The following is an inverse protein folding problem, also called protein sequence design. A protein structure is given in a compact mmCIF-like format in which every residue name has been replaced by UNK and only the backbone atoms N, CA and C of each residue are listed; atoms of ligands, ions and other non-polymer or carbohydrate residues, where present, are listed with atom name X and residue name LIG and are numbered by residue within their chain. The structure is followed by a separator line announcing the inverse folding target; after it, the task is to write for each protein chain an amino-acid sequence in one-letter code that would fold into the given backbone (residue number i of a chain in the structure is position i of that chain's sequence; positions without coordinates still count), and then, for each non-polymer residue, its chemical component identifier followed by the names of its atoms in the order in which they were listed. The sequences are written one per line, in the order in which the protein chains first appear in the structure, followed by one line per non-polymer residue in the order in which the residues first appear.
data_IF_323208613353
#
_entry.id   IF_323208613353
#
_cell.length_a   1.000
_cell.length_b   1.000
_cell.length_c   1.000
_cell.angle_alpha   90.00
_cell.angle_beta   90.00
_cell.angle_gamma   90.00
#
_symmetry.space_group_name_H-M   'P 1'
#
loop_
_entity.id
_entity.type
_entity.pdbx_description
1 polymer ?
#
# COMPACT_ATOMS: atom_id res chain seq x y z
N UNK A 1 -11.74 -3.54 -38.82
CA UNK A 1 -11.18 -4.82 -38.36
C UNK A 1 -11.37 -4.02 -36.69
N UNK A 2 -12.19 -4.29 -35.79
CA UNK A 2 -11.90 -4.00 -34.74
C UNK A 2 -10.79 -4.19 -33.39
N UNK A 3 -10.11 -3.15 -33.30
CA UNK A 3 -8.61 -2.98 -32.11
C UNK A 3 -9.28 -2.29 -30.77
N UNK A 4 -8.47 -3.42 -30.16
CA UNK A 4 -8.74 -3.24 -28.50
C UNK A 4 -7.03 -2.75 -28.07
N UNK A 5 -7.06 -2.06 -26.98
CA UNK A 5 -5.94 -1.58 -26.32
C UNK A 5 -6.15 -1.50 -24.21
N UNK A 6 -5.29 -2.71 -24.31
CA UNK A 6 -4.56 -3.03 -22.68
C UNK A 6 -3.74 -1.15 -22.44
N UNK A 7 -4.68 -0.81 -21.52
CA UNK A 7 -3.61 0.50 -20.81
C UNK A 7 -3.10 -0.11 -19.18
N UNK A 8 -2.07 0.08 -18.37
CA UNK A 8 -1.76 -0.42 -17.74
C UNK A 8 -1.01 0.92 -17.29
N UNK A 9 -1.35 1.65 -15.79
CA UNK A 9 -0.96 2.78 -15.05
C UNK A 9 -1.04 2.79 -13.64
N UNK A 10 -0.09 3.31 -12.85
CA UNK A 10 -0.13 3.26 -11.67
C UNK A 10 -1.26 4.62 -11.21
N UNK A 11 -0.84 5.53 -11.53
CA UNK A 11 -1.80 7.00 -11.54
C UNK A 11 -3.63 6.50 -11.94
N UNK A 12 -4.52 7.34 -11.55
CA UNK A 12 -5.72 6.97 -11.71
C UNK A 12 -5.91 7.74 -12.91
N UNK A 13 -5.98 7.10 -14.29
CA UNK A 13 -6.45 7.68 -15.45
C UNK A 13 -7.99 8.00 -15.73
N UNK A 14 -8.45 9.11 -14.99
CA UNK A 14 -9.64 9.44 -14.43
C UNK A 14 -10.30 10.02 -16.15
N UNK A 15 -9.56 10.87 -16.74
CA UNK A 15 -9.85 11.91 -17.72
C UNK A 15 -10.29 10.91 -18.99
N UNK A 16 -9.91 9.36 -18.86
CA UNK A 16 -9.51 8.61 -20.32
C UNK A 16 -11.23 7.48 -20.18
N UNK A 17 -11.83 7.69 -21.11
CA UNK A 17 -12.87 6.55 -21.71
C UNK A 17 -12.63 5.46 -21.77
N UNK A 18 -12.70 4.31 -20.51
CA UNK A 18 -12.57 2.79 -20.43
C UNK A 18 -13.81 2.49 -20.77
N UNK A 19 -14.42 1.38 -21.38
CA UNK A 19 -14.80 0.29 -21.25
C UNK A 19 -14.80 -0.90 -19.89
N UNK A 20 -14.02 -1.43 -19.82
CA UNK A 20 -13.20 -2.20 -18.54
C UNK A 20 -12.68 -1.26 -17.78
N UNK A 21 -12.29 -1.51 -16.18
CA UNK A 21 -11.51 -1.14 -15.45
C UNK A 21 -11.27 -2.44 -14.20
N UNK A 22 -9.92 -2.48 -14.32
CA UNK A 22 -9.16 -3.48 -13.09
C UNK A 22 -8.34 -2.91 -12.22
N UNK A 23 -8.60 -2.39 -11.07
CA UNK A 23 -7.94 -1.88 -9.73
C UNK A 23 -7.43 -3.27 -9.74
N UNK A 24 -5.48 -3.07 -9.43
CA UNK A 24 -5.09 -4.12 -8.69
C UNK A 24 -4.80 -4.07 -7.14
N UNK A 25 -5.62 -4.77 -6.16
CA UNK A 25 -5.42 -4.54 -4.63
C UNK A 25 -4.75 -5.85 -4.04
N UNK A 26 -4.42 -6.00 -3.22
CA UNK A 26 -3.74 -5.95 -2.35
C UNK A 26 -4.24 -8.08 -2.20
N UNK A 27 -3.11 -9.16 -2.54
CA UNK A 27 -3.54 -10.26 -2.70
C UNK A 27 -4.11 -10.71 -1.17
N UNK A 28 -5.11 -12.01 -1.67
CA UNK A 28 -5.96 -12.63 0.00
C UNK A 28 -4.19 -13.24 0.24
N UNK A 29 -4.69 -13.33 1.29
CA UNK A 29 -3.37 -14.33 2.37
C UNK A 29 -3.67 -15.91 1.45
N UNK A 30 -4.90 -16.34 1.10
CA UNK A 30 -4.76 -17.54 0.40
C UNK A 30 -4.30 -17.44 -1.00
N UNK A 31 -4.12 -16.27 -2.09
CA UNK A 31 -3.46 -16.18 -2.57
C UNK A 31 -2.02 -16.19 -2.74
N UNK A 32 -1.39 -15.17 -1.80
CA UNK A 32 -0.44 -15.58 -1.69
C UNK A 32 0.55 -16.43 -0.94
N UNK A 33 -0.23 -17.53 -0.49
CA UNK A 33 -0.10 -18.74 0.44
C UNK A 33 0.07 -19.60 -1.64
N UNK A 34 -0.48 -19.44 -2.08
CA UNK A 34 -0.86 -20.22 -3.67
C UNK A 34 0.42 -19.69 -4.12
N UNK A 35 0.72 -18.59 -4.44
CA UNK A 35 1.78 -17.87 -4.86
C UNK A 35 3.04 -18.78 -4.76
N UNK A 36 3.24 -18.71 -2.91
CA UNK A 36 4.14 -19.33 -2.66
C UNK A 36 4.37 -20.71 -3.04
N UNK A 37 3.44 -21.74 -2.82
CA UNK A 37 3.10 -23.11 -3.05
C UNK A 37 3.67 -23.14 -4.91
N UNK A 38 3.42 -22.33 -5.93
CA UNK A 38 3.82 -22.56 -6.95
C UNK A 38 5.30 -22.30 -7.19
N UNK A 39 5.55 -21.47 -6.40
CA UNK A 39 7.06 -21.16 -6.78
C UNK A 39 8.35 -22.09 -6.00
N UNK A 40 7.48 -22.91 -4.73
CA UNK A 40 8.69 -23.16 -3.61
C UNK A 40 8.21 -25.08 -3.74
N UNK A 41 7.02 -25.18 -4.43
CA UNK A 41 6.29 -26.16 -4.09
C UNK A 41 5.59 -26.85 -2.70
N UNK A 42 3.90 -27.56 -3.23
CA UNK A 42 3.18 -27.05 -1.86
C UNK A 42 4.03 -27.89 -0.35
N UNK A 43 4.72 -29.39 -0.67
CA UNK A 43 5.46 -29.64 0.61
C UNK A 43 6.03 -28.85 1.66
N UNK A 44 7.17 -27.95 0.60
CA UNK A 44 7.88 -26.85 1.55
C UNK A 44 7.36 -25.57 2.04
N UNK A 45 6.26 -24.97 1.20
CA UNK A 45 5.10 -24.31 2.03
C UNK A 45 4.53 -24.66 3.40
N UNK A 46 4.00 -26.18 3.43
CA UNK A 46 2.95 -26.73 4.37
C UNK A 46 3.83 -27.02 5.25
N UNK A 47 4.88 -27.43 5.73
CA UNK A 47 6.00 -27.72 6.62
C UNK A 47 5.99 -26.53 7.51
N UNK A 48 6.30 -25.19 7.19
CA UNK A 48 6.55 -24.64 7.98
C UNK A 48 4.97 -23.11 7.41
N UNK A 49 4.00 -23.61 7.45
CA UNK A 49 2.42 -22.85 6.83
C UNK A 49 2.58 -21.75 7.47
N UNK A 50 2.60 -21.26 8.97
CA UNK A 50 2.92 -20.53 10.32
C UNK A 50 3.61 -19.36 9.54
N UNK A 51 4.84 -19.63 9.49
CA UNK A 51 5.82 -18.73 9.00
C UNK A 51 5.70 -18.16 7.63
N UNK A 52 5.39 -18.61 6.73
CA UNK A 52 4.72 -18.65 5.13
C UNK A 52 3.56 -17.31 5.23
N UNK A 53 2.60 -17.80 6.20
CA UNK A 53 1.73 -16.65 6.52
C UNK A 53 1.99 -15.61 7.25
N UNK A 54 3.20 -15.47 8.09
CA UNK A 54 3.54 -14.35 8.42
C UNK A 54 4.74 -13.83 7.67
N UNK A 55 5.14 -14.19 6.62
CA UNK A 55 6.09 -13.87 5.65
C UNK A 55 4.66 -12.87 4.65
N UNK A 56 3.59 -13.64 4.29
CA UNK A 56 3.07 -12.98 3.28
C UNK A 56 2.38 -11.60 3.94
N UNK A 57 1.94 -11.47 5.73
CA UNK A 57 1.75 -10.38 6.46
C UNK A 57 2.35 -9.19 6.24
N UNK A 58 3.62 -9.50 6.33
CA UNK A 58 4.68 -8.57 6.69
C UNK A 58 5.45 -7.88 5.18
N UNK A 59 4.87 -9.04 4.43
CA UNK A 59 4.78 -8.50 2.29
C UNK A 59 3.61 -7.56 2.30
N UNK A 60 2.60 -7.49 3.36
CA UNK A 60 1.40 -6.76 3.34
C UNK A 60 0.17 -7.39 2.03
N UNK A 61 0.95 -8.81 1.76
CA UNK A 61 0.00 -9.66 0.81
C UNK A 61 0.60 -8.80 -0.60
N UNK A 62 1.14 -7.61 -0.62
CA UNK A 62 1.61 -7.07 -1.87
C UNK A 62 2.36 -8.21 -3.43
N UNK A 63 1.72 -8.27 -4.66
CA UNK A 63 2.28 -9.43 -5.40
C UNK A 63 3.86 -9.06 -5.37
N UNK A 64 4.15 -8.06 -5.81
CA UNK A 64 5.65 -8.11 -6.18
C UNK A 64 6.48 -8.39 -4.48
N UNK A 65 6.33 -8.46 -3.43
CA UNK A 65 6.84 -8.15 -2.71
C UNK A 65 6.91 -9.34 -1.74
N UNK A 66 5.52 -10.51 -2.39
CA UNK A 66 5.64 -11.67 -2.41
C UNK A 66 6.47 -12.38 -3.32
N UNK A 67 6.29 -12.13 -4.68
CA UNK A 67 7.46 -12.54 -5.91
C UNK A 67 9.12 -12.09 -5.38
N UNK A 68 9.80 -11.22 -4.55
CA UNK A 68 10.46 -11.34 -4.10
C UNK A 68 11.37 -12.26 -3.00
N UNK A 69 10.06 -12.40 -1.88
CA UNK A 69 10.42 -13.48 -0.72
C UNK A 69 10.23 -14.52 -1.07
N UNK A 70 9.45 -14.93 -2.24
CA UNK A 70 9.24 -16.67 -2.67
C UNK A 70 11.21 -16.61 -3.76
N UNK A 71 11.69 -15.60 -4.27
CA UNK A 71 12.65 -15.81 -5.06
C UNK A 71 13.76 -16.38 -3.83
N UNK A 72 13.88 -15.19 -3.06
CA UNK A 72 14.69 -15.56 -1.73
C UNK A 72 15.11 -16.78 -1.33
N UNK A 73 13.49 -17.13 -0.81
CA UNK A 73 14.46 -18.92 -0.25
C UNK A 73 13.91 -19.66 -1.35
N UNK A 74 13.74 -19.52 -2.38
CA UNK A 74 13.96 -20.29 -3.37
C UNK A 74 15.62 -20.45 -3.98
N UNK A 75 16.11 -18.79 -3.81
CA UNK A 75 17.95 -19.17 -4.75
C UNK A 75 18.40 -19.60 -3.11
N UNK A 76 17.62 -20.04 -1.68
CA UNK A 76 18.62 -20.74 -0.71
C UNK A 76 17.90 -21.87 0.18
N UNK A 77 17.75 -22.84 -0.52
CA UNK A 77 17.41 -23.91 -0.10
C UNK A 77 17.43 -24.19 1.29
N UNK A 78 18.90 -23.98 1.97
CA UNK A 78 18.49 -23.86 3.61
C UNK A 78 17.92 -23.03 4.45
N UNK A 79 17.47 -22.17 3.69
CA UNK A 79 16.59 -20.53 4.40
C UNK A 79 15.21 -21.22 5.02
N UNK A 80 13.76 -20.97 5.74
CA UNK A 80 13.00 -21.51 5.97
C UNK A 80 12.30 -20.74 5.72
N UNK A 81 11.10 -20.21 5.78
CA UNK A 81 10.17 -18.88 6.06
C UNK A 81 10.22 -18.50 7.43
N UNK A 82 10.49 -18.81 8.36
CA UNK A 82 10.76 -18.52 9.34
C UNK A 82 11.98 -17.32 9.86
N UNK A 83 13.39 -17.75 8.92
CA UNK A 83 14.47 -17.19 8.77
C UNK A 83 13.67 -15.88 8.02
N UNK A 84 13.09 -16.01 7.28
CA UNK A 84 12.49 -14.98 6.69
C UNK A 84 12.16 -14.12 7.50
N UNK A 85 10.88 -14.40 8.02
CA UNK A 85 9.89 -13.84 8.99
C UNK A 85 10.92 -12.97 10.10
N UNK A 86 11.51 -13.70 10.63
CA UNK A 86 12.65 -12.87 12.01
C UNK A 86 13.22 -11.57 11.24
N UNK A 87 13.99 -12.02 10.23
CA UNK A 87 14.55 -10.60 9.30
C UNK A 87 13.71 -9.42 9.01
N UNK A 88 12.71 -9.96 8.45
CA UNK A 88 11.76 -8.66 7.61
C UNK A 88 11.40 -8.28 9.39
N UNK A 89 10.97 -8.88 10.58
CA UNK A 89 10.27 -8.59 11.91
C UNK A 89 11.47 -7.55 12.19
N UNK A 90 12.58 -7.84 12.51
CA UNK A 90 13.48 -7.78 13.67
C UNK A 90 14.69 -6.63 12.78
N UNK A 91 14.90 -6.97 11.40
CA UNK A 91 15.61 -5.40 10.79
C UNK A 91 15.24 -4.17 10.88
N UNK A 92 16.10 -3.09 11.38
CA UNK A 92 15.66 -1.59 11.10
C UNK A 92 15.40 -1.53 9.70
N UNK A 93 15.65 -2.00 8.72
CA UNK A 93 15.61 -1.88 7.37
C UNK A 93 15.09 -2.84 6.41
N UNK A 94 13.99 -3.38 6.51
CA UNK A 94 13.14 -4.39 5.88
C UNK A 94 13.17 -4.57 5.00
N UNK A 95 13.13 -3.59 4.08
CA UNK A 95 13.06 -2.94 2.33
C UNK A 95 14.35 -4.26 1.62
N UNK A 96 15.69 -4.04 2.55
CA UNK A 96 17.02 -4.54 2.24
C UNK A 96 16.73 -6.16 2.00
N UNK A 97 15.31 -6.83 2.67
CA UNK A 97 14.97 -8.33 2.75
C UNK A 97 14.21 -8.41 1.42
N UNK A 98 13.45 -7.49 0.81
CA UNK A 98 12.67 -7.31 -0.01
C UNK A 98 13.31 -6.70 -1.43
N UNK A 99 14.91 -7.19 -1.42
CA UNK A 99 15.15 -6.67 -3.02
C UNK A 99 16.12 -8.32 -3.54
N UNK A 100 15.63 -8.43 -4.25
CA UNK A 100 16.37 -9.76 -5.24
C UNK A 100 16.84 -9.36 -6.45
N UNK A 101 18.06 -9.29 -6.96
CA UNK A 101 18.17 -8.88 -8.40
C UNK A 101 17.84 -7.60 -8.74
N UNK A 102 17.13 -8.02 -9.71
CA UNK A 102 16.41 -6.55 -10.37
C UNK A 102 15.68 -5.99 -9.83
N UNK A 103 14.82 -6.64 -8.75
CA UNK A 103 13.14 -6.66 -8.22
C UNK A 103 13.40 -6.20 -7.02
N UNK A 104 13.36 -4.79 -6.09
CA UNK A 104 12.78 -4.07 -5.38
C UNK A 104 11.73 -3.56 -4.88
N UNK A 105 10.99 -3.61 -3.76
CA UNK A 105 10.27 -3.04 -3.30
C UNK A 105 10.12 -1.20 -3.15
N UNK A 106 11.86 -0.99 -2.62
CA UNK A 106 11.99 0.22 -2.21
C UNK A 106 12.06 1.08 -3.80
N UNK A 107 12.60 0.30 -4.73
CA UNK A 107 12.22 0.91 -6.22
C UNK A 107 10.95 1.36 -6.89
N UNK A 108 9.95 0.82 -6.36
CA UNK A 108 8.58 0.78 -6.93
C UNK A 108 7.80 2.32 -5.91
N UNK A 109 8.44 2.15 -4.63
CA UNK A 109 7.82 3.27 -4.07
C UNK A 109 8.66 4.60 -4.61
N UNK A 110 10.04 4.47 -4.98
CA UNK A 110 10.54 5.96 -4.97
C UNK A 110 10.27 7.15 -5.76
N UNK A 111 9.59 6.25 -7.16
CA UNK A 111 8.97 7.42 -8.26
C UNK A 111 7.51 8.13 -7.93
N UNK A 112 7.05 7.54 -7.11
CA UNK A 112 5.87 8.30 -6.12
C UNK A 112 6.18 9.34 -5.44
N UNK A 113 7.50 9.19 -4.07
CA UNK A 113 7.81 9.64 -3.18
C UNK A 113 8.75 10.81 -4.16
N UNK A 114 9.63 10.89 -5.20
CA UNK A 114 10.16 11.85 -5.81
C UNK A 114 9.53 12.97 -6.63
N UNK A 115 7.95 12.39 -6.98
CA UNK A 115 7.38 13.01 -7.55
C UNK A 115 6.76 14.14 -6.49
N UNK A 116 6.12 14.04 -5.25
CA UNK A 116 6.07 14.76 -4.05
C UNK A 116 6.52 16.27 -4.37
N UNK A 117 5.65 17.25 -3.98
CA UNK A 117 6.04 18.39 -3.40
C UNK A 117 6.76 18.48 -2.23
N UNK A 118 7.47 19.31 -1.59
CA UNK A 118 8.38 19.20 -0.49
C UNK A 118 7.67 18.93 0.96
N UNK A 119 6.37 19.68 0.73
CA UNK A 119 6.10 19.62 1.85
C UNK A 119 4.82 18.48 2.24
N UNK A 120 4.59 17.85 1.14
CA UNK A 120 4.13 16.71 1.09
C UNK A 120 5.34 15.11 1.22
N UNK A 121 6.56 16.02 0.90
CA UNK A 121 7.78 14.54 1.50
C UNK A 121 7.91 14.84 3.13
N UNK A 122 7.71 16.13 3.48
CA UNK A 122 8.22 16.60 5.03
C UNK A 122 6.97 15.43 5.75
N UNK A 123 5.48 15.30 5.50
CA UNK A 123 4.55 15.25 6.00
C UNK A 123 4.74 13.72 6.25
N UNK A 124 5.36 12.85 4.27
CA UNK A 124 5.59 11.55 4.22
C UNK A 124 6.83 11.38 5.44
N UNK A 125 7.98 11.78 5.91
CA UNK A 125 8.70 11.14 6.27
C UNK A 125 8.37 11.27 8.18
N UNK A 126 7.56 12.76 8.41
CA UNK A 126 7.10 12.56 9.90
C UNK A 126 6.23 11.21 10.40
N UNK A 127 5.33 10.62 9.04
CA UNK A 127 4.69 9.27 9.23
C UNK A 127 5.85 8.46 9.51
N UNK A 128 6.11 8.05 8.33
CA UNK A 128 7.17 7.01 9.08
C UNK A 128 8.14 7.36 10.41
N UNK A 129 8.03 8.16 10.94
CA UNK A 129 8.87 8.30 12.51
C UNK A 129 7.62 8.46 13.35
N UNK A 130 6.78 8.67 13.18
CA UNK A 130 5.62 8.94 14.46
C UNK A 130 5.32 7.57 14.45
N UNK A 131 5.34 6.14 13.51
CA UNK A 131 4.91 5.12 13.79
C UNK A 131 3.64 5.03 13.25
N UNK A 132 2.38 5.94 13.60
CA UNK A 132 1.04 5.84 13.60
C UNK A 132 0.80 5.19 11.80
N UNK A 133 -0.26 4.53 11.44
CA UNK A 133 -0.67 3.31 10.11
C UNK A 133 -2.21 4.42 9.88
N UNK A 134 -2.67 4.66 10.74
CA UNK A 134 -3.39 5.34 10.19
C UNK A 134 -4.33 6.85 10.93
N UNK A 135 -4.79 7.66 10.34
CA UNK A 135 -4.90 8.81 10.52
C UNK A 135 -5.92 9.53 10.09
N UNK A 136 -6.96 10.25 10.73
CA UNK A 136 -7.69 11.18 9.85
C UNK A 136 -7.44 12.35 10.88
N UNK A 137 -7.76 13.41 9.75
CA UNK A 137 -7.52 15.34 10.14
C UNK A 137 -8.72 15.94 9.81
N UNK A 138 -9.56 16.50 10.31
CA UNK A 138 -10.37 17.22 9.78
C UNK A 138 -9.63 18.53 8.79
N UNK A 139 -10.64 19.05 7.73
CA UNK A 139 -10.26 20.35 7.27
C UNK A 139 -9.92 21.10 8.34
N UNK A 140 -8.90 22.26 7.46
CA UNK A 140 -8.20 23.18 8.38
C UNK A 140 -7.23 22.58 9.68
N UNK A 141 -7.04 21.20 9.92
CA UNK A 141 -6.18 21.01 10.73
C UNK A 141 -4.86 21.02 10.12
N UNK A 142 -4.33 22.45 11.49
CA UNK A 142 -3.05 22.53 11.05
C UNK A 142 -1.75 21.51 11.55
N UNK A 143 -0.60 21.78 11.06
CA UNK A 143 0.70 21.44 11.56
C UNK A 143 1.66 22.88 12.10
N UNK A 144 1.62 23.46 13.19
CA UNK A 144 2.35 24.71 13.42
C UNK A 144 3.99 24.13 13.12
N UNK A 145 4.39 23.43 13.26
CA UNK A 145 5.79 22.72 13.65
C UNK A 145 6.10 22.82 11.89
N UNK A 146 5.51 22.86 10.82
CA UNK A 146 6.06 22.53 9.22
C UNK A 146 5.28 23.74 8.46
N UNK A 147 4.96 24.55 8.77
CA UNK A 147 3.42 25.31 8.19
C UNK A 147 2.63 24.60 7.16
N UNK A 148 2.44 23.93 7.45
CA UNK A 148 1.04 22.48 6.88
C UNK A 148 -0.15 23.66 7.27
N UNK A 149 -0.76 24.07 6.65
CA UNK A 149 -2.00 25.04 6.63
C UNK A 149 -3.36 24.17 6.69
N UNK A 150 -3.29 22.94 5.66
CA UNK A 150 -4.10 22.01 6.27
C UNK A 150 -3.68 20.22 5.57
N UNK A 151 -3.62 19.74 6.73
CA UNK A 151 -3.27 18.52 6.65
C UNK A 151 -4.31 17.28 6.22
N UNK A 152 -5.24 17.84 6.32
CA UNK A 152 -6.20 16.91 5.82
C UNK A 152 -6.18 17.21 3.76
N UNK A 153 -5.43 18.10 3.51
CA UNK A 153 -5.36 18.65 1.61
C UNK A 153 -4.44 17.66 1.94
N UNK A 154 -3.18 18.03 2.66
CA UNK A 154 -1.97 17.06 2.31
C UNK A 154 -1.87 15.32 2.78
N UNK A 155 -2.97 14.84 3.59
CA UNK A 155 -3.35 14.09 3.38
C UNK A 155 -3.66 12.92 2.01
N UNK A 156 -4.94 13.89 1.53
CA UNK A 156 -5.40 13.62 0.48
C UNK A 156 -4.28 13.58 -0.81
N UNK A 157 -3.07 14.52 -1.21
CA UNK A 157 -2.37 14.54 -1.94
C UNK A 157 -1.80 13.68 -1.77
N UNK A 158 -1.16 12.90 -0.68
CA UNK A 158 -0.35 11.49 -0.60
C UNK A 158 -1.32 10.44 -1.06
N UNK A 159 -2.76 10.64 -0.74
CA UNK A 159 -3.06 9.49 -1.44
C UNK A 159 -3.05 9.65 -2.54
N UNK A 160 -3.16 10.38 -3.59
CA UNK A 160 -3.35 9.85 -5.45
C UNK A 160 -2.14 9.97 -5.77
N UNK A 161 -0.96 9.91 -5.06
CA UNK A 161 -0.05 9.28 -5.01
C UNK A 161 0.03 7.51 -5.16
N UNK A 162 -0.79 7.11 -4.57
CA UNK A 162 -1.06 5.61 -3.93
C UNK A 162 0.08 5.14 -2.72
N UNK A 163 0.69 6.52 -1.86
CA UNK A 163 1.30 6.22 -0.88
C UNK A 163 0.33 5.66 0.15
N UNK A 164 -0.60 6.21 0.49
CA UNK A 164 -1.52 5.89 1.10
C UNK A 164 -2.83 5.75 0.69
N UNK A 165 -3.69 5.13 1.37
CA UNK A 165 -5.31 4.53 0.86
C UNK A 165 -6.23 4.70 1.69
N UNK A 166 -7.50 5.61 1.32
CA UNK A 166 -8.27 6.28 1.74
C UNK A 166 -8.95 4.74 2.72
N UNK A 167 -9.50 4.79 3.50
CA UNK A 167 -10.51 4.31 4.01
C UNK A 167 -11.80 4.74 4.91
N UNK A 168 -12.68 4.88 3.90
CA UNK A 168 -13.70 5.63 4.21
C UNK A 168 -14.66 4.97 5.34
N UNK A 169 -15.32 6.11 6.25
CA UNK A 169 -16.01 5.13 7.62
C UNK A 169 -17.42 4.78 7.18
N UNK A 170 -17.84 5.36 6.13
CA UNK A 170 -19.50 4.81 5.53
C UNK A 170 -20.77 5.81 5.76
N UNK A 171 -20.32 6.65 7.15
CA UNK A 171 -21.00 7.83 7.49
C UNK A 171 -20.72 8.91 6.23
N UNK A 172 -21.89 9.94 6.17
CA UNK A 172 -22.17 11.18 4.99
C UNK A 172 -21.44 12.09 6.24
N UNK A 173 -20.05 12.70 5.67
CA UNK A 173 -19.76 13.75 6.33
C UNK A 173 -18.87 13.32 7.30
N UNK A 174 -18.58 11.96 7.33
CA UNK A 174 -17.36 11.64 7.91
C UNK A 174 -15.60 12.44 7.73
N UNK A 175 -14.89 12.22 8.73
CA UNK A 175 -13.56 12.47 8.44
C UNK A 175 -12.99 11.31 8.25
N UNK A 176 -12.21 11.66 6.06
CA UNK A 176 -11.43 10.57 6.10
C UNK A 176 -10.88 9.78 6.42
N UNK A 177 -10.24 8.45 6.83
CA UNK A 177 -9.29 8.24 7.48
C UNK A 177 -8.13 7.76 6.34
N UNK A 178 -7.33 7.68 6.42
CA UNK A 178 -6.02 7.65 5.71
C UNK A 178 -4.98 6.36 6.24
N UNK A 179 -4.72 5.34 5.33
CA UNK A 179 -4.08 4.13 6.45
C UNK A 179 -2.79 4.05 5.31
N UNK A 180 -1.47 4.02 6.04
CA UNK A 180 -0.22 3.74 5.57
C UNK A 180 0.38 2.65 5.64
N UNK A 181 0.23 2.02 4.60
CA UNK A 181 0.41 -0.04 4.55
C UNK A 181 2.06 0.40 5.21
N UNK A 182 2.35 -0.83 5.56
CA UNK A 182 3.35 -1.56 6.27
C UNK A 182 4.81 -1.02 5.99
N UNK A 183 4.55 -1.60 4.07
CA UNK A 183 5.42 -1.55 3.48
C UNK A 183 6.09 -0.19 3.30
N UNK A 184 4.86 0.51 2.98
CA UNK A 184 5.67 2.17 2.67
C UNK A 184 5.61 3.17 4.04
N UNK A 185 5.24 2.38 4.94
CA UNK A 185 5.45 3.16 6.44
C UNK A 185 7.11 2.43 6.67
N UNK A 186 7.52 1.73 6.29
CA UNK A 186 9.60 0.77 6.37
C UNK A 186 9.71 2.26 5.67
N UNK A 187 9.13 2.42 4.20
CA UNK A 187 10.16 3.14 3.60
C UNK A 187 10.10 4.61 3.60
N UNK A 188 8.80 5.66 4.34
CA UNK A 188 8.57 6.49 4.85
C UNK A 188 9.55 6.68 5.50
N UNK A 189 10.51 5.72 7.32
CA UNK A 189 11.20 5.73 7.96
C UNK A 189 12.43 5.56 6.99
N UNK A 190 12.81 5.23 6.11
CA UNK A 190 14.38 5.09 5.59
C UNK A 190 14.26 6.33 4.95
N UNK A 191 12.88 6.69 4.16
CA UNK A 191 12.99 8.70 4.12
C UNK A 191 13.33 9.63 5.13
N UNK A 192 12.54 9.02 6.43
CA UNK A 192 12.86 9.88 7.48
C UNK A 192 14.28 9.68 7.79
N UNK A 193 14.86 8.86 8.31
CA UNK A 193 16.18 8.54 8.79
C UNK A 193 17.86 9.19 7.97
N UNK A 194 16.93 8.98 6.77
CA UNK A 194 18.19 9.96 6.08
C UNK A 194 18.04 11.52 5.17
N UNK A 195 16.79 11.89 5.25
CA UNK A 195 16.13 13.02 4.94
C UNK A 195 15.92 14.32 6.19
N UNK A 196 15.42 13.67 7.05
CA UNK A 196 14.33 14.33 8.22
C UNK A 196 15.40 15.66 8.79
N UNK A 197 15.15 16.76 8.80
CA UNK A 197 15.10 17.63 9.78
C UNK A 197 14.65 17.71 11.22
N UNK A 198 15.50 17.67 11.88
CA UNK A 198 15.00 17.68 13.50
C UNK A 198 13.58 18.42 13.78
N UNK A 199 13.13 19.07 13.64
CA UNK A 199 12.15 19.65 13.34
C UNK A 199 10.79 18.78 13.09
N UNK A 200 10.94 18.01 12.01
CA UNK A 200 10.29 16.81 11.16
C UNK A 200 10.28 16.13 12.21
N UNK A 201 11.30 15.83 13.07
CA UNK A 201 11.32 14.73 13.86
C UNK A 201 10.67 15.18 15.31
N UNK A 202 10.36 16.34 15.91
CA UNK A 202 9.75 16.89 16.92
C UNK A 202 8.35 16.46 16.46
N UNK A 203 7.67 17.40 15.15
CA UNK A 203 6.69 17.40 14.77
C UNK A 203 5.79 16.08 14.67
N UNK A 204 6.71 14.77 14.33
CA UNK A 204 6.21 13.27 14.29
C UNK A 204 5.59 12.98 15.63
N UNK A 205 5.92 13.34 16.90
CA UNK A 205 5.09 13.31 17.96
C UNK A 205 3.97 14.04 18.14
N UNK A 206 3.49 15.09 17.22
CA UNK A 206 2.50 16.07 17.05
C UNK A 206 1.54 15.52 16.78
N UNK A 207 1.43 14.56 15.48
CA UNK A 207 0.78 12.84 14.45
C UNK A 207 0.43 12.21 15.37
N UNK A 208 1.38 11.67 16.29
CA UNK A 208 0.62 10.53 17.47
C UNK A 208 0.23 11.22 18.19
N UNK A 209 -0.34 12.45 18.69
CA UNK A 209 -0.80 13.34 19.86
C UNK A 209 -2.12 13.35 18.80
N UNK A 210 -2.20 13.95 17.63
CA UNK A 210 -3.36 13.94 16.86
C UNK A 210 -4.24 12.66 16.45
N UNK A 211 -3.72 11.39 15.96
CA UNK A 211 -4.06 10.49 16.15
C UNK A 211 -4.78 9.57 17.06
N UNK A 212 -4.01 9.52 18.39
CA UNK A 212 -4.48 9.41 19.62
C UNK A 212 -5.68 10.10 20.23
N UNK A 213 -6.36 11.37 19.53
CA UNK A 213 -7.84 12.11 19.55
C UNK A 213 -8.57 11.83 18.99
N UNK A 214 -8.49 11.10 17.42
CA UNK A 214 -9.26 10.95 16.69
C UNK A 214 -9.14 9.26 16.63
N UNK A 215 -8.86 8.52 17.52
CA UNK A 215 -8.82 6.82 17.47
C UNK A 215 -9.59 6.44 17.99
N UNK A 216 -10.38 7.70 19.52
CA UNK A 216 -11.23 7.35 20.43
C UNK A 216 -12.56 6.82 19.55
N UNK A 217 -12.82 7.11 18.43
CA UNK A 217 -13.49 5.97 17.21
C UNK A 217 -13.14 4.88 16.75
N UNK A 218 -13.81 3.76 17.23
CA UNK A 218 -13.40 2.35 16.35
C UNK A 218 -13.30 2.49 15.16
N UNK A 219 -11.83 1.93 14.82
CA UNK A 219 -11.73 1.50 12.95
C UNK A 219 -11.80 0.07 12.92
N UNK A 220 -13.06 -0.60 12.45
CA UNK A 220 -12.97 -1.96 11.24
C UNK A 220 -12.60 -1.71 10.37
N UNK A 221 -11.72 -2.04 9.99
CA UNK A 221 -10.71 -2.66 8.71
C UNK A 221 -12.01 -3.25 7.94
N UNK A 222 -12.79 -1.59 6.60
CA UNK A 222 -13.49 -2.59 5.91
C UNK A 222 -12.83 -3.72 5.17
N UNK A 223 -13.98 -4.83 5.43
CA UNK A 223 -13.23 -6.07 4.43
C UNK A 223 -13.05 -5.70 3.02
N UNK A 224 -11.90 -6.52 3.18
CA UNK A 224 -11.78 -6.20 1.58
C UNK A 224 -12.46 -6.88 0.72
N UNK A 225 -13.69 -6.69 0.18
CA UNK A 225 -14.20 -6.87 -0.85
C UNK A 225 -15.57 -6.59 -1.11
N UNK A 226 -15.79 -5.60 -2.55
CA UNK A 226 -16.58 -6.48 -3.41
C UNK A 226 -16.25 -5.52 -4.69
N UNK A 227 -15.30 -6.19 -5.52
CA UNK A 227 -15.01 -5.16 -7.39
C UNK A 227 -16.66 -5.27 -7.34
N UNK A 228 -17.25 -4.16 -7.37
CA UNK A 228 -18.74 -3.78 -8.44
C UNK A 228 -18.44 -4.19 -9.41
N UNK A 229 -18.73 -5.59 -9.63
CA UNK A 229 -19.06 -6.11 -11.32
C UNK A 229 -20.08 -4.86 -11.85
N UNK A 230 -19.46 -3.97 -12.26
CA UNK A 230 -20.37 -3.88 -13.33
C UNK A 230 -20.81 -4.75 -14.57
N UNK A 231 -22.22 -4.99 -14.54
CA UNK A 231 -22.94 -6.47 -14.92
C UNK A 231 -21.93 -6.12 -16.69
N UNK A 232 -21.71 -7.23 -17.08
CA UNK A 232 -21.66 -7.17 -18.42
C UNK A 232 -22.64 -6.73 -18.67
N UNK A 233 -22.76 -5.29 -19.63
CA UNK A 233 -24.07 -5.65 -20.67
C UNK A 233 -23.97 -6.42 -21.39
N UNK A 234 -25.47 -7.01 -21.69
CA UNK A 234 -25.84 -8.73 -22.78
C UNK A 234 -25.62 -8.08 -23.96
N UNK A 235 -24.63 -8.15 -24.64
CA UNK A 235 -24.55 -7.86 -26.46
C UNK A 235 -25.76 -8.99 -26.83
N UNK A 236 -26.97 -8.59 -26.92
CA UNK A 236 -27.95 -8.75 -27.60
C UNK A 236 -27.64 -8.70 -29.38
N UNK A 237 -27.82 -9.37 -30.20
CA UNK A 237 -27.62 -9.19 -31.69
C UNK A 237 -28.60 -8.22 -32.07
N UNK A 238 -28.47 -7.25 -32.80
CA UNK A 238 -28.31 -5.68 -33.43
C UNK A 238 -29.29 -6.81 -34.92
N UNK A 239 -30.62 -6.91 -34.77
CA UNK A 239 -31.24 -7.54 -35.63
C UNK A 239 -31.28 -6.60 -37.30
N UNK A 240 -31.00 -7.52 -37.91
CA UNK A 240 -31.17 -7.05 -39.65
C UNK A 240 -32.79 -6.37 -39.84
N UNK A 241 -32.71 -4.64 -39.90
CA UNK A 241 -34.06 -4.34 -40.91
C UNK A 241 -33.91 -4.91 -42.03
N UNK A 242 -35.56 -5.50 -42.61
CA UNK A 242 -35.22 -5.67 -44.46
C UNK A 242 -35.70 -4.37 -44.76
N UNK A 243 -35.41 -4.33 -45.53
CA UNK A 243 -35.93 -3.09 -46.60
C UNK A 243 -36.24 -1.75 -46.79
#
# INVERSE_FOLDING_TARGET
MESAVIITSRARLTSLPFTSRVEHDEMSLHQALVLFRRVLGTSRVDRDLAAAREVARRCGCLPLALRIAAARVAARPHWSFGDLAHRLTHRSRPLDELTHGPLSVRSCFAPAYHRLAEDDRRLFRMLGLSGVRVLSAPPGTELPSLAVPDVAEALERLADTRLLKVVHTGAPGAVPRFWLHGLVSAYARERAEAEASEIERAAAQELRRLEDREAAAPVLPAAIGRARSGRPGSWGPMGREPL
#
